data_IF_415831731819
#
_entry.id   IF_415831731819
#
_cell.length_a   1.000
_cell.length_b   1.000
_cell.length_c   1.000
_cell.angle_alpha   90.00
_cell.angle_beta   90.00
_cell.angle_gamma   90.00
#
_symmetry.space_group_name_H-M   'P 1'
#
loop_
_entity.id
_entity.type
_entity.pdbx_description
1 polymer ?
#
# COMPACT_ATOMS: atom_id res chain seq x y z
N UNK A 1 14.12 9.32 23.85
CA UNK A 1 14.35 8.58 22.20
C UNK A 1 13.23 8.01 21.83
N UNK A 2 12.12 7.93 21.42
CA UNK A 2 11.36 6.98 20.96
C UNK A 2 12.15 5.91 19.43
N UNK A 3 12.78 4.96 20.05
CA UNK A 3 13.20 3.92 18.70
C UNK A 3 12.17 4.03 17.48
N UNK A 4 12.28 4.49 16.39
CA UNK A 4 11.28 4.15 15.08
C UNK A 4 12.05 3.21 14.19
N UNK A 5 12.65 2.38 15.19
CA UNK A 5 11.92 0.51 14.84
C UNK A 5 10.65 0.66 14.19
N UNK A 6 11.15 0.90 12.79
CA UNK A 6 9.67 -0.16 12.22
C UNK A 6 9.36 -1.27 12.58
N UNK A 7 8.47 -1.97 13.23
CA UNK A 7 8.87 -3.20 14.04
C UNK A 7 8.69 -4.14 12.27
N UNK A 8 8.93 -5.42 12.32
CA UNK A 8 9.69 -6.01 11.22
C UNK A 8 8.66 -6.13 10.01
N UNK A 9 8.77 -5.92 8.87
CA UNK A 9 7.12 -5.95 8.12
C UNK A 9 6.64 -6.96 7.77
N UNK A 10 5.41 -6.92 8.06
CA UNK A 10 4.28 -7.88 8.30
C UNK A 10 4.83 -9.00 7.40
N UNK A 11 4.78 -10.29 7.60
CA UNK A 11 4.97 -11.55 7.06
C UNK A 11 4.14 -12.59 6.51
N UNK A 12 2.71 -11.78 7.06
CA UNK A 12 1.39 -12.55 6.50
C UNK A 12 0.36 -11.61 6.10
N UNK A 13 0.08 -12.19 4.74
CA UNK A 13 -1.32 -11.52 4.20
C UNK A 13 -2.13 -10.57 5.41
N UNK A 14 -2.92 -11.34 6.57
CA UNK A 14 -3.55 -10.75 7.95
C UNK A 14 -2.92 -9.43 8.16
N UNK A 15 -1.34 -9.54 7.97
CA UNK A 15 -0.81 -8.48 9.32
C UNK A 15 -0.61 -7.54 8.26
N UNK A 16 -0.29 -7.91 6.88
CA UNK A 16 -0.39 -6.72 5.91
C UNK A 16 -1.69 -6.34 6.32
N UNK A 17 -2.42 -6.62 5.73
CA UNK A 17 -4.23 -6.12 5.48
C UNK A 17 -4.46 -5.53 7.55
N UNK A 18 -4.08 -5.92 8.52
CA UNK A 18 -4.20 -5.20 9.68
C UNK A 18 -3.09 -4.12 9.38
N UNK A 19 -1.61 -3.84 9.38
CA UNK A 19 -0.85 -2.73 8.90
C UNK A 19 -1.41 -1.69 8.26
N UNK A 20 -1.76 -1.84 7.12
CA UNK A 20 -2.90 -1.39 6.22
C UNK A 20 -3.80 -0.48 6.92
N UNK A 21 -4.79 -0.80 7.69
CA UNK A 21 -6.06 -0.24 8.29
C UNK A 21 -5.19 0.55 9.59
N UNK A 22 -4.42 0.26 10.35
CA UNK A 22 -3.58 1.26 11.42
C UNK A 22 -2.86 1.93 10.95
N UNK A 23 -2.51 2.18 9.22
CA UNK A 23 -1.67 2.68 8.78
C UNK A 23 -2.78 3.89 8.16
N UNK A 24 -3.72 3.77 7.88
CA UNK A 24 -4.87 4.43 7.37
C UNK A 24 -5.64 5.33 8.73
N UNK A 25 -5.64 4.19 9.61
CA UNK A 25 -6.93 4.80 11.03
C UNK A 25 -5.77 6.11 11.21
N UNK A 26 -4.42 5.93 11.48
CA UNK A 26 -3.65 7.01 11.68
C UNK A 26 -3.47 8.54 10.79
N UNK A 27 -4.17 8.13 9.81
CA UNK A 27 -3.69 9.38 8.52
C UNK A 27 -5.12 8.69 7.69
N UNK A 28 -6.18 9.36 8.32
CA UNK A 28 -7.43 9.12 7.96
C UNK A 28 -8.01 9.87 6.41
N UNK A 29 -7.10 11.14 6.21
CA UNK A 29 -7.30 11.62 4.51
C UNK A 29 -6.02 11.09 3.57
N UNK A 30 -5.30 9.83 3.76
CA UNK A 30 -4.18 9.85 3.10
C UNK A 30 -4.18 8.55 2.53
N UNK A 31 -5.85 7.92 2.22
CA UNK A 31 -6.25 7.15 1.76
C UNK A 31 -7.23 7.24 0.56
N UNK A 32 -6.82 7.28 -0.82
CA UNK A 32 -7.80 7.83 -1.75
C UNK A 32 -7.65 6.06 -2.80
N UNK A 33 -8.83 5.87 -2.97
CA UNK A 33 -8.67 4.78 -4.10
C UNK A 33 -9.42 4.93 -5.62
N UNK A 34 -9.33 6.05 -5.71
CA UNK A 34 -9.16 6.51 -7.00
C UNK A 34 -8.30 6.98 -7.77
N UNK A 35 -6.80 7.34 -6.67
CA UNK A 35 -6.01 7.70 -7.28
C UNK A 35 -4.89 6.30 -6.45
N UNK A 36 -4.36 5.52 -7.51
CA UNK A 36 -3.15 4.44 -7.34
C UNK A 36 -1.87 5.12 -6.12
N UNK A 37 -1.47 6.54 -6.50
CA UNK A 37 -0.44 7.56 -5.71
C UNK A 37 -0.84 8.67 -5.68
N UNK A 38 -0.63 9.90 -5.26
CA UNK A 38 -0.73 11.32 -5.95
C UNK A 38 0.81 11.56 -6.19
N UNK A 39 2.22 10.65 -6.14
CA UNK A 39 3.32 10.99 -6.34
C UNK A 39 3.28 11.97 -7.51
N UNK A 40 3.89 13.00 -7.27
CA UNK A 40 4.79 13.69 -8.64
C UNK A 40 5.24 12.38 -9.73
N UNK A 41 5.65 13.09 -10.80
CA UNK A 41 6.09 12.47 -11.69
C UNK A 41 8.06 12.74 -11.11
N UNK A 42 8.29 11.44 -11.40
CA UNK A 42 10.03 10.82 -10.82
C UNK A 42 9.83 11.27 -8.96
N UNK A 43 8.99 11.39 -8.91
CA UNK A 43 9.05 11.04 -7.58
C UNK A 43 8.88 10.09 -6.17
N UNK A 44 9.44 9.63 -5.86
CA UNK A 44 9.55 7.98 -5.04
C UNK A 44 9.44 8.20 -3.56
N UNK A 45 8.77 7.49 -2.59
CA UNK A 45 8.61 7.30 -1.71
C UNK A 45 9.08 6.04 -0.95
N UNK A 46 9.59 5.82 -0.14
CA UNK A 46 10.03 5.16 0.84
C UNK A 46 9.77 4.59 1.73
N UNK A 47 9.50 3.31 2.53
CA UNK A 47 8.44 2.52 3.32
C UNK A 47 8.64 3.37 4.45
N UNK A 48 10.16 4.21 5.10
CA UNK A 48 9.87 4.67 6.31
C UNK A 48 9.66 5.74 5.94
N UNK A 49 9.30 6.96 5.01
CA UNK A 49 8.86 8.23 5.10
C UNK A 49 8.20 8.78 5.38
N UNK A 50 7.11 8.35 5.92
CA UNK A 50 6.16 9.31 6.30
C UNK A 50 5.51 9.93 4.84
N UNK A 51 3.49 9.87 4.60
CA UNK A 51 3.61 9.95 3.96
C UNK A 51 2.78 11.30 3.76
N UNK A 52 2.68 12.37 4.74
CA UNK A 52 2.60 13.21 4.41
C UNK A 52 1.37 14.17 3.76
N UNK A 53 1.36 14.95 3.10
CA UNK A 53 0.21 15.07 1.91
C UNK A 53 0.17 14.07 1.05
N UNK A 54 0.41 13.13 1.02
CA UNK A 54 0.41 12.05 -0.21
C UNK A 54 -0.84 11.29 0.05
N UNK A 55 -1.79 10.78 -0.94
CA UNK A 55 -2.40 9.90 -0.85
C UNK A 55 -2.31 8.67 -1.59
N UNK A 56 -2.33 7.57 -0.87
CA UNK A 56 -1.86 6.49 -1.31
C UNK A 56 -3.27 5.35 -1.74
N UNK A 57 -3.94 4.31 -2.26
CA UNK A 57 -4.53 3.55 -2.27
C UNK A 57 -4.60 2.61 -1.74
N UNK A 58 -5.26 1.21 -1.36
CA UNK A 58 -4.77 0.36 -0.51
C UNK A 58 -3.11 -0.27 -1.25
N UNK A 59 -3.68 -0.78 -2.83
CA UNK A 59 -2.12 -1.44 -3.16
C UNK A 59 -0.79 -0.40 -3.33
N UNK A 60 -1.00 1.02 -2.90
CA UNK A 60 0.22 1.94 -2.55
C UNK A 60 0.50 1.34 -1.04
N UNK A 61 -0.84 1.43 -0.41
CA UNK A 61 -0.15 1.40 1.35
C UNK A 61 0.25 0.01 1.63
N UNK A 62 -0.41 -1.30 0.93
CA UNK A 62 0.24 -2.60 0.69
C UNK A 62 1.75 -2.66 0.48
N UNK A 63 2.34 -2.09 -0.29
CA UNK A 63 3.45 -2.12 -0.73
C UNK A 63 4.14 -1.48 0.02
N UNK A 64 3.85 -0.34 0.49
CA UNK A 64 4.62 0.48 1.97
C UNK A 64 4.97 0.05 2.62
N UNK A 65 3.69 -0.97 3.61
CA UNK A 65 4.22 -1.69 5.00
C UNK A 65 4.33 -2.86 4.73
N UNK A 66 4.62 -3.28 3.47
CA UNK A 66 5.85 -4.69 3.07
C UNK A 66 7.13 -4.04 2.98
N UNK A 67 7.58 -2.57 3.05
CA UNK A 67 8.66 -2.47 2.94
C UNK A 67 9.29 -1.59 1.80
N UNK A 68 8.30 -1.80 0.88
CA UNK A 68 8.82 -1.20 -0.77
C UNK A 68 8.97 0.11 -1.35
N UNK A 69 9.74 0.72 -1.74
CA UNK A 69 9.45 2.00 -2.44
C UNK A 69 8.95 2.13 -3.61
N UNK A 70 7.65 3.15 -3.13
CA UNK A 70 6.79 3.16 -4.52
C UNK A 70 7.96 4.10 -5.47
N UNK A 71 7.67 3.98 -6.43
CA UNK A 71 7.95 5.58 -7.89
C UNK A 71 7.04 5.26 -8.43
N UNK A 72 6.68 6.75 -8.95
CA UNK A 72 5.67 7.72 -9.97
C UNK A 72 6.80 7.07 -10.94
N UNK A 73 6.25 6.42 -12.24
CA UNK A 73 6.80 6.71 -13.51
C UNK A 73 6.32 8.04 -14.12
N UNK A 74 6.79 8.50 -14.84
CA UNK A 74 6.70 9.80 -15.78
C UNK A 74 5.32 9.61 -16.65
N UNK A 75 4.82 8.17 -16.93
CA UNK A 75 3.81 7.78 -17.52
C UNK A 75 2.37 7.57 -16.88
N UNK A 76 2.71 7.83 -15.27
CA UNK A 76 1.54 7.71 -14.48
C UNK A 76 1.11 5.94 -14.44
N UNK A 77 2.25 4.84 -14.65
CA UNK A 77 2.39 3.86 -13.85
C UNK A 77 2.95 4.06 -12.37
N UNK A 78 2.44 3.36 -11.88
CA UNK A 78 3.11 3.27 -10.17
C UNK A 78 3.82 1.96 -10.22
N UNK A 79 5.52 1.78 -9.86
CA UNK A 79 5.78 0.66 -9.47
C UNK A 79 6.04 0.98 -8.28
N UNK A 80 6.51 -0.65 -7.76
CA UNK A 80 7.41 -0.51 -6.53
C UNK A 80 9.10 -1.11 -6.83
N UNK A 81 9.55 -1.13 -6.11
CA UNK A 81 11.20 -1.64 -6.00
C UNK A 81 11.57 -2.06 -4.26
N UNK A 82 12.65 -2.93 -4.31
CA UNK A 82 12.89 -3.08 -2.97
C UNK A 82 14.42 -3.49 -3.15
N UNK A 83 15.27 -2.60 -3.82
CA UNK A 83 16.81 -2.46 -3.69
C UNK A 83 17.34 -2.75 -5.33
N UNK A 84 16.21 -3.87 -5.93
CA UNK A 84 16.38 -4.56 -7.33
C UNK A 84 15.31 -3.93 -8.32
N UNK A 85 14.67 -5.01 -9.06
CA UNK A 85 13.79 -4.54 -10.49
C UNK A 85 12.32 -4.13 -9.96
N UNK A 86 12.06 -2.46 -10.54
CA UNK A 86 10.89 -2.35 -10.38
C UNK A 86 9.75 -3.35 -10.84
N UNK A 87 8.59 -3.40 -9.74
CA UNK A 87 7.15 -3.95 -10.36
C UNK A 87 5.78 -3.36 -10.17
N UNK A 88 4.75 -3.62 -11.01
CA UNK A 88 4.10 -3.28 -10.99
C UNK A 88 3.51 -3.18 -9.24
N UNK A 89 2.53 -2.38 -9.01
CA UNK A 89 2.50 -2.20 -7.51
C UNK A 89 0.81 -2.80 -7.27
N UNK A 90 0.37 -3.54 -8.20
CA UNK A 90 -0.87 -4.13 -8.09
C UNK A 90 -0.81 -5.61 -7.83
N UNK A 91 0.48 -5.90 -8.38
CA UNK A 91 1.09 -7.47 -8.73
C UNK A 91 2.16 -7.54 -6.95
N UNK A 92 2.53 -6.50 -6.62
CA UNK A 92 3.33 -6.01 -5.47
C UNK A 92 2.23 -6.55 -4.37
N UNK A 93 1.42 -6.02 -4.40
CA UNK A 93 0.24 -5.45 -3.72
C UNK A 93 -0.66 -7.04 -3.45
N UNK A 94 -0.99 -7.65 -4.66
CA UNK A 94 -2.07 -8.40 -4.65
C UNK A 94 -1.28 -9.70 -3.70
N UNK A 95 0.15 -10.15 -4.17
CA UNK A 95 1.21 -11.06 -3.22
C UNK A 95 0.98 -10.78 -1.90
N UNK A 96 1.32 -9.12 -1.32
CA UNK A 96 1.85 -9.21 -0.23
C UNK A 96 0.31 -9.32 0.67
N UNK A 97 -1.00 -9.31 0.19
CA UNK A 97 -2.38 -9.76 0.23
C UNK A 97 -2.82 -10.66 0.55
N UNK A 98 -1.90 -11.65 -0.42
CA UNK A 98 -2.61 -13.25 -0.51
C UNK A 98 -3.70 -13.27 -1.71
N UNK A 99 -3.79 -12.27 -2.48
CA UNK A 99 -5.16 -11.92 -3.36
C UNK A 99 -4.48 -13.07 -4.67
N UNK A 100 -5.48 -13.48 -5.37
CA UNK A 100 -5.78 -13.62 -6.99
C UNK A 100 -5.63 -12.41 -7.50
N UNK A 101 -5.04 -12.51 -8.82
CA UNK A 101 -5.20 -11.25 -10.02
C UNK A 101 -6.72 -10.54 -9.64
N UNK A 102 -7.83 -11.58 -9.86
CA UNK A 102 -9.25 -11.45 -10.52
C UNK A 102 -9.34 -11.07 -8.36
N UNK A 103 -9.38 -11.28 -7.43
CA UNK A 103 -9.43 -10.41 -5.70
C UNK A 103 -9.16 -9.20 -5.66
N UNK A 104 -7.36 -9.51 -6.52
CA UNK A 104 -6.82 -8.19 -6.26
C UNK A 104 -7.56 -6.60 -7.34
N UNK A 105 -7.75 -7.34 -8.65
CA UNK A 105 -8.60 -6.18 -9.40
C UNK A 105 -9.99 -5.79 -8.53
N UNK A 106 -10.75 -6.81 -8.10
CA UNK A 106 -11.57 -6.55 -7.27
C UNK A 106 -11.48 -5.56 -6.20
N UNK A 107 -10.65 -5.78 -5.24
CA UNK A 107 -10.50 -4.94 -4.36
C UNK A 107 -9.90 -3.62 -4.32
N UNK A 108 -9.14 -3.22 -5.73
CA UNK A 108 -8.78 -2.11 -6.28
C UNK A 108 -9.68 -1.21 -6.71
N UNK A 109 -10.92 -1.75 -7.44
CA UNK A 109 -11.53 -0.74 -8.29
C UNK A 109 -12.57 -0.78 -7.34
N UNK A 110 -12.64 -0.67 -5.96
CA UNK A 110 -14.08 -0.32 -5.53
C UNK A 110 -13.73 0.70 -4.70
N UNK A 111 -14.71 1.16 -3.59
CA UNK A 111 -14.85 2.68 -2.83
C UNK A 111 -13.95 2.14 -1.37
N UNK A 112 -13.46 3.24 -1.14
CA UNK A 112 -12.35 3.22 0.04
C UNK A 112 -13.60 2.45 1.28
N UNK A 113 -14.80 2.98 1.56
CA UNK A 113 -15.88 2.40 2.66
C UNK A 113 -15.89 0.41 2.35
N UNK A 114 -15.87 0.04 1.23
CA UNK A 114 -15.89 -1.75 0.73
C UNK A 114 -14.23 -1.98 0.73
N UNK A 115 -12.96 -1.25 0.50
CA UNK A 115 -11.64 -1.83 0.78
C UNK A 115 -11.48 -1.74 1.55
N UNK A 116 -11.91 -1.02 2.74
CA UNK A 116 -11.85 -1.57 4.39
C UNK A 116 -12.16 -2.37 5.10
N UNK A 117 -13.45 -2.56 4.37
CA UNK A 117 -14.12 -3.79 4.79
C UNK A 117 -13.45 -5.36 3.96
N UNK A 118 -13.34 -5.24 3.09
CA UNK A 118 -12.12 -6.18 2.68
C UNK A 118 -10.81 -6.44 3.86
N UNK A 119 -10.22 -5.51 3.71
CA UNK A 119 -8.82 -5.75 4.69
C UNK A 119 -9.26 -6.02 5.93
N UNK A 120 -10.45 -5.70 6.60
CA UNK A 120 -11.11 -6.12 7.79
C UNK A 120 -10.75 -7.88 8.09
N UNK A 121 -11.76 -8.15 6.86
CA UNK A 121 -11.90 -9.77 6.89
C UNK A 121 -10.42 -10.29 5.97
N UNK A 122 -9.28 -10.04 5.75
CA UNK A 122 -8.50 -10.53 4.88
C UNK A 122 -7.60 -10.46 6.52
N UNK A 123 -7.59 -9.51 7.43
CA UNK A 123 -6.86 -9.38 8.67
C UNK A 123 -7.24 -10.50 9.90
N UNK A 124 -9.08 -10.75 9.64
CA UNK A 124 -9.75 -11.78 10.23
C UNK A 124 -10.35 -10.96 12.03
N UNK A 125 -10.76 -9.80 10.93
CA UNK A 125 -11.73 -9.04 12.17
C UNK A 125 -13.05 -9.22 12.05
#
# INVERSE_FOLDING_TARGET
MIDHTLAQPPETPAEVAAAILDAIDAQPGALDMWLWTSLAPCQSLAPDQLVGDITLCVAGWACRVSGWTLVCSDIGMDYAHKGGPRYNIADVAANALGLSHEEAEDLFSQSEDIARQQLAIIAGH
#
